data_IF_759048849518
#
_entry.id   IF_759048849518
#
_cell.length_a   1.000
_cell.length_b   1.000
_cell.length_c   1.000
_cell.angle_alpha   90.00
_cell.angle_beta   90.00
_cell.angle_gamma   90.00
#
_symmetry.space_group_name_H-M   'P 1'
#
loop_
_entity.id
_entity.type
_entity.pdbx_description
1 polymer ?
#
# COMPACT_ATOMS: atom_id res chain seq x y z
N UNK A 1 26.76 22.43 -5.73
CA UNK A 1 26.27 21.07 -5.46
C UNK A 1 24.76 20.24 -6.73
N UNK A 2 23.90 21.26 -6.64
CA UNK A 2 22.54 20.67 -7.32
C UNK A 2 22.81 20.55 -9.24
N UNK A 3 23.89 21.41 -9.24
CA UNK A 3 24.41 21.10 -11.04
C UNK A 3 25.32 20.26 -11.48
N UNK A 4 26.04 19.95 -10.38
CA UNK A 4 27.05 18.68 -10.14
C UNK A 4 26.20 17.60 -9.98
N UNK A 5 25.06 17.33 -9.33
CA UNK A 5 24.43 16.25 -9.43
C UNK A 5 23.66 16.29 -10.88
N UNK A 6 23.20 17.24 -11.12
CA UNK A 6 22.19 16.79 -12.83
C UNK A 6 23.31 16.52 -13.81
N UNK A 7 24.30 17.08 -13.60
CA UNK A 7 25.51 17.19 -14.59
C UNK A 7 26.03 15.00 -14.61
N UNK A 8 25.85 14.61 -13.25
CA UNK A 8 26.36 13.24 -12.77
C UNK A 8 25.23 11.96 -13.44
N UNK A 9 23.80 12.66 -13.46
CA UNK A 9 22.55 12.00 -13.33
C UNK A 9 22.84 11.79 -14.82
N UNK A 10 22.69 12.79 -15.23
CA UNK A 10 22.69 12.60 -17.51
C UNK A 10 23.95 12.25 -17.75
N UNK A 11 25.16 11.97 -17.07
CA UNK A 11 26.30 11.15 -17.62
C UNK A 11 26.05 9.73 -17.43
N UNK A 12 25.34 9.39 -15.85
CA UNK A 12 25.00 7.90 -16.09
C UNK A 12 23.90 7.40 -16.98
N UNK A 13 23.09 8.46 -17.15
CA UNK A 13 21.89 8.17 -17.86
C UNK A 13 21.98 7.88 -19.55
N UNK A 14 23.66 8.61 -20.12
CA UNK A 14 23.96 8.18 -21.36
C UNK A 14 24.31 7.00 -21.59
N UNK A 15 25.41 6.96 -20.54
CA UNK A 15 25.97 5.46 -20.15
C UNK A 15 25.36 4.42 -20.41
N UNK A 16 23.92 4.64 -19.62
CA UNK A 16 23.49 3.36 -19.54
C UNK A 16 22.59 2.92 -20.66
N UNK A 17 22.02 4.18 -21.32
CA UNK A 17 21.61 4.15 -22.94
C UNK A 17 22.42 3.50 -24.08
N UNK A 18 23.96 3.97 -24.01
CA UNK A 18 24.96 3.16 -24.77
C UNK A 18 24.77 2.12 -24.68
N UNK A 19 25.05 1.52 -23.08
CA UNK A 19 24.92 0.07 -22.87
C UNK A 19 23.74 -0.95 -23.34
N UNK A 20 22.92 -0.29 -23.24
CA UNK A 20 21.36 -0.79 -23.62
C UNK A 20 21.71 -0.51 -25.02
N UNK A 21 21.65 0.33 -25.79
CA UNK A 21 21.97 0.42 -27.47
C UNK A 21 22.69 -1.20 -27.76
N UNK A 22 24.06 -1.24 -26.84
CA UNK A 22 24.79 -2.14 -27.66
C UNK A 22 24.18 -3.44 -27.57
N UNK A 23 23.81 -3.89 -26.14
CA UNK A 23 23.13 -4.93 -25.67
C UNK A 23 22.17 -5.17 -26.94
N UNK A 24 21.56 -4.33 -27.38
CA UNK A 24 20.36 -4.83 -28.41
C UNK A 24 21.23 -4.55 -29.93
N UNK A 25 21.75 -4.62 -30.30
CA UNK A 25 22.98 -5.03 -31.44
C UNK A 25 23.67 -6.16 -31.38
N UNK A 26 23.85 -6.84 -30.37
CA UNK A 26 24.38 -8.04 -29.96
C UNK A 26 23.75 -9.06 -29.63
N UNK A 27 22.66 -9.09 -30.16
CA UNK A 27 21.37 -9.99 -30.17
C UNK A 27 21.67 -10.36 -28.40
N UNK A 28 21.39 -10.28 -27.71
CA UNK A 28 21.39 -10.55 -26.25
C UNK A 28 20.27 -10.05 -25.10
N UNK A 29 19.35 -9.45 -26.42
CA UNK A 29 17.88 -9.43 -25.80
C UNK A 29 17.29 -10.05 -24.65
N UNK A 30 17.47 -11.65 -24.50
CA UNK A 30 16.39 -12.39 -23.64
C UNK A 30 17.24 -11.94 -21.82
N UNK A 31 18.62 -12.21 -22.48
CA UNK A 31 19.50 -12.03 -21.02
C UNK A 31 19.45 -10.86 -20.47
N UNK A 32 19.59 -9.87 -21.21
CA UNK A 32 19.25 -8.29 -21.01
C UNK A 32 18.09 -7.54 -20.27
N UNK A 33 16.68 -8.66 -20.53
CA UNK A 33 15.70 -8.80 -19.63
C UNK A 33 15.94 -9.10 -18.39
N UNK A 34 16.52 -9.88 -18.27
CA UNK A 34 16.51 -10.86 -17.26
C UNK A 34 17.26 -9.85 -16.01
N UNK A 35 18.26 -9.10 -16.63
CA UNK A 35 19.05 -8.56 -16.13
C UNK A 35 18.41 -7.13 -15.47
N UNK A 36 17.85 -6.41 -16.24
CA UNK A 36 17.31 -5.51 -16.15
C UNK A 36 15.97 -5.65 -15.21
N UNK A 37 15.80 -7.03 -14.79
CA UNK A 37 14.56 -7.18 -14.18
C UNK A 37 15.45 -7.52 -12.22
N UNK A 38 16.70 -7.41 -12.44
CA UNK A 38 17.32 -7.76 -10.81
C UNK A 38 16.75 -6.48 -10.33
N UNK A 39 16.57 -7.14 -8.34
CA UNK A 39 15.68 -5.91 -7.53
C UNK A 39 16.97 -5.19 -7.58
N UNK A 40 18.36 -4.94 -7.91
CA UNK A 40 19.94 -4.21 -7.87
C UNK A 40 19.53 -3.44 -8.76
N UNK A 41 19.11 -3.98 -10.07
CA UNK A 41 18.79 -2.50 -11.07
C UNK A 41 17.46 -1.73 -10.75
N UNK A 42 16.49 -2.45 -10.59
CA UNK A 42 15.17 -1.67 -10.08
C UNK A 42 15.73 -0.51 -9.33
N UNK A 43 16.06 -0.42 -8.36
CA UNK A 43 16.17 0.26 -7.22
C UNK A 43 16.97 1.41 -7.57
N UNK A 44 18.08 0.97 -8.37
CA UNK A 44 18.87 1.96 -9.15
C UNK A 44 18.06 2.36 -10.35
N UNK A 45 17.55 1.99 -11.19
CA UNK A 45 16.24 2.47 -12.16
C UNK A 45 15.41 4.05 -11.40
N UNK A 46 14.67 3.54 -10.37
CA UNK A 46 14.16 4.37 -9.38
C UNK A 46 15.22 5.34 -8.63
N UNK A 47 16.15 5.12 -8.37
CA UNK A 47 17.55 6.46 -8.17
C UNK A 47 17.01 7.22 -9.40
N UNK A 48 17.60 6.73 -10.30
CA UNK A 48 17.94 7.76 -11.49
C UNK A 48 16.25 8.43 -11.61
N UNK A 49 15.66 8.46 -11.58
CA UNK A 49 14.45 8.66 -11.86
C UNK A 49 13.91 9.55 -10.71
N UNK A 50 13.39 9.22 -9.21
CA UNK A 50 13.25 9.80 -8.64
C UNK A 50 14.61 10.68 -7.41
N UNK A 51 15.68 10.14 -7.75
CA UNK A 51 17.15 10.59 -6.77
C UNK A 51 16.74 10.53 -5.46
N UNK A 52 16.66 9.38 -5.03
CA UNK A 52 15.78 8.24 -4.23
C UNK A 52 16.72 7.01 -3.85
N UNK A 53 16.87 6.74 -2.98
CA UNK A 53 17.17 5.33 -2.93
C UNK A 53 15.98 4.48 -1.72
N UNK A 54 15.70 3.54 -2.84
CA UNK A 54 14.44 2.72 -2.36
C UNK A 54 15.11 1.20 -1.52
N UNK A 55 14.56 1.36 0.07
CA UNK A 55 14.99 0.10 0.91
C UNK A 55 13.91 -1.06 0.67
N UNK A 56 14.28 -1.69 -0.12
CA UNK A 56 13.00 -2.81 -0.20
C UNK A 56 13.32 -3.92 1.18
N UNK A 57 12.31 -4.34 1.17
CA UNK A 57 12.41 -5.08 2.71
C UNK A 57 12.97 -6.31 2.35
N UNK A 58 13.70 -7.19 2.78
CA UNK A 58 14.59 -8.54 1.66
C UNK A 58 13.56 -9.27 2.11
N UNK A 59 13.03 -9.16 2.54
CA UNK A 59 11.92 -10.45 2.85
C UNK A 59 11.60 -11.36 1.53
N UNK A 60 11.26 -11.08 0.80
CA UNK A 60 10.58 -11.54 -0.62
C UNK A 60 11.63 -12.10 -1.58
N UNK A 61 13.35 -11.68 -1.20
CA UNK A 61 14.44 -12.29 -1.71
C UNK A 61 15.11 -13.83 -1.00
N UNK A 62 14.45 -13.78 0.62
CA UNK A 62 14.56 -14.97 1.22
C UNK A 62 13.50 -16.12 0.55
N UNK A 63 12.26 -15.76 -0.12
CA UNK A 63 11.57 -16.55 -0.40
C UNK A 63 11.63 -17.52 -1.87
N UNK A 64 12.93 -17.12 -2.51
CA UNK A 64 13.31 -17.54 -3.67
C UNK A 64 14.26 -18.32 -3.71
N UNK A 65 15.62 -18.30 -2.77
CA UNK A 65 16.73 -19.11 -2.18
C UNK A 65 15.95 -20.25 -2.41
N UNK A 66 16.38 -21.31 -3.55
CA UNK A 66 16.22 -22.32 -4.34
C UNK A 66 16.51 -23.44 -2.77
N UNK A 67 15.46 -24.29 -2.69
CA UNK A 67 15.98 -25.14 -1.62
C UNK A 67 17.00 -25.91 -1.75
N UNK A 68 17.83 -25.97 -1.22
CA UNK A 68 19.53 -27.46 -1.33
C UNK A 68 18.15 -28.48 -1.07
N UNK A 69 18.53 -29.18 -2.03
CA UNK A 69 18.05 -31.02 -2.07
C UNK A 69 18.21 -31.26 -1.00
N UNK A 70 17.39 -31.82 -0.33
CA UNK A 70 17.26 -32.40 1.07
C UNK A 70 17.97 -33.79 0.60
N UNK A 71 19.22 -33.94 1.55
CA UNK A 71 20.22 -35.22 1.93
C UNK A 71 19.57 -36.39 1.78
N UNK A 72 19.90 -37.39 1.37
CA UNK A 72 18.86 -38.71 1.03
C UNK A 72 18.73 -39.36 2.25
N UNK A 73 17.79 -39.98 3.09
CA UNK A 73 17.61 -40.17 4.29
C UNK A 73 17.09 -41.82 3.82
N UNK A 74 17.86 -43.15 4.03
CA UNK A 74 17.19 -44.32 3.86
C UNK A 74 15.85 -44.45 4.31
N UNK A 75 14.81 -45.30 3.51
CA UNK A 75 13.62 -45.63 4.10
C UNK A 75 13.64 -46.83 4.94
N UNK A 76 12.87 -46.57 6.27
CA UNK A 76 12.52 -47.55 6.98
C UNK A 76 10.63 -47.56 6.90
N UNK A 77 10.19 -48.88 6.35
CA UNK A 77 9.01 -48.84 6.56
C UNK A 77 8.78 -49.02 7.38
N UNK A 78 7.78 -48.04 7.92
CA UNK A 78 6.59 -48.46 9.57
C UNK A 78 5.40 -48.33 8.59
N UNK A 79 4.32 -48.86 9.24
CA UNK A 79 3.19 -48.82 8.44
C UNK A 79 2.06 -47.86 8.49
N UNK A 80 1.81 -47.64 7.28
CA UNK A 80 0.89 -46.31 6.73
C UNK A 80 -0.57 -46.66 8.03
N UNK A 81 -0.28 -45.27 8.73
CA UNK A 81 -1.39 -44.61 9.73
C UNK A 81 -2.52 -43.83 8.62
N UNK A 82 -3.85 -44.17 8.46
CA UNK A 82 -5.01 -43.67 7.66
C UNK A 82 -4.50 -41.83 7.84
N UNK A 83 -4.09 -41.08 7.19
CA UNK A 83 -4.14 -39.78 7.32
C UNK A 83 -5.18 -39.51 7.13
N UNK A 84 -6.02 -38.60 8.39
CA UNK A 84 -6.91 -38.18 8.91
C UNK A 84 -6.98 -36.75 7.50
N UNK A 85 -7.75 -36.49 6.17
CA UNK A 85 -7.88 -35.70 5.43
C UNK A 85 -7.89 -34.26 6.55
N UNK A 86 -6.69 -33.43 6.24
CA UNK A 86 -6.86 -31.81 6.80
C UNK A 86 -7.64 -31.54 6.43
N UNK A 87 -8.46 -30.42 7.28
CA UNK A 87 -9.85 -29.17 6.39
C UNK A 87 -9.02 -28.82 5.71
N UNK A 88 -9.58 -28.79 4.16
CA UNK A 88 -9.42 -27.93 3.19
C UNK A 88 -9.48 -26.63 3.63
N UNK A 89 -7.94 -25.70 3.50
CA UNK A 89 -8.36 -24.31 3.72
C UNK A 89 -9.23 -24.18 2.64
N UNK A 90 -10.53 -23.33 3.56
CA UNK A 90 -11.54 -22.67 2.05
C UNK A 90 -10.52 -21.38 2.30
N UNK A 91 -10.28 -21.11 1.74
CA UNK A 91 -10.22 -19.39 1.07
C UNK A 91 -11.28 -18.32 1.69
N UNK A 92 -11.21 -17.41 1.64
CA UNK A 92 -12.03 -16.07 2.31
C UNK A 92 -13.66 -16.59 1.56
N UNK A 93 -14.31 -16.16 2.14
CA UNK A 93 -15.56 -16.44 1.63
C UNK A 93 -16.15 -15.80 1.11
N UNK A 94 -16.90 -15.49 -0.41
CA UNK A 94 -17.37 -14.65 -1.29
C UNK A 94 -18.43 -14.09 -0.76
N UNK A 95 -18.09 -12.31 -1.40
CA UNK A 95 -18.88 -11.64 -1.13
C UNK A 95 -20.58 -11.73 -1.34
N UNK A 96 -21.34 -11.21 -0.34
CA UNK A 96 -22.63 -11.16 -0.62
C UNK A 96 -23.96 -9.96 -1.12
N UNK A 97 -24.74 -10.27 -2.04
CA UNK A 97 -25.62 -8.76 -2.42
C UNK A 97 -25.84 -8.12 -0.41
N UNK A 98 -26.37 -8.90 -0.07
CA UNK A 98 -26.73 -8.09 1.55
C UNK A 98 -25.76 -7.30 1.93
N UNK A 99 -24.17 -7.89 1.69
CA UNK A 99 -23.13 -7.26 2.03
C UNK A 99 -23.13 -6.16 1.69
N UNK A 100 -23.29 -5.74 0.22
CA UNK A 100 -23.35 -4.57 -0.71
C UNK A 100 -23.96 -3.96 -0.27
N UNK A 101 -25.27 -4.46 0.29
CA UNK A 101 -26.07 -3.11 0.61
C UNK A 101 -26.45 -2.65 1.62
N UNK A 102 -25.45 -3.15 2.68
CA UNK A 102 -24.97 -3.18 4.17
C UNK A 102 -24.04 -1.77 4.45
N UNK A 103 -22.50 -2.02 3.02
CA UNK A 103 -21.83 -1.27 3.15
C UNK A 103 -22.77 0.60 2.80
N UNK A 104 -21.58 1.64 3.52
CA UNK A 104 -21.78 2.74 3.67
C UNK A 104 -20.80 3.46 2.74
N UNK A 105 -21.31 4.33 1.61
CA UNK A 105 -20.46 5.33 1.07
C UNK A 105 -20.76 6.52 1.18
N UNK A 106 -19.98 7.39 1.48
CA UNK A 106 -20.19 8.94 1.42
C UNK A 106 -19.43 9.57 -0.10
N UNK A 107 -21.00 9.62 -0.77
CA UNK A 107 -20.64 10.25 -2.27
C UNK A 107 -20.33 11.59 -2.30
N UNK A 108 -19.11 11.97 -2.41
CA UNK A 108 -19.32 13.45 -2.77
C UNK A 108 -19.09 14.27 -3.94
N UNK A 109 -18.94 12.96 -5.23
CA UNK A 109 -17.73 13.20 -6.57
C UNK A 109 -19.15 13.92 -7.15
N UNK A 110 -20.58 13.65 -6.84
CA UNK A 110 -21.55 13.51 -7.81
C UNK A 110 -21.71 12.49 -9.15
N UNK A 111 -20.81 11.66 -8.99
CA UNK A 111 -20.87 10.35 -9.84
C UNK A 111 -22.02 9.42 -9.42
N UNK A 112 -22.70 8.60 -9.83
CA UNK A 112 -23.22 7.33 -9.73
C UNK A 112 -22.41 6.39 -9.32
N UNK A 113 -22.57 5.97 -8.30
CA UNK A 113 -22.27 4.49 -7.86
C UNK A 113 -22.75 3.89 -7.13
N UNK A 114 -22.86 2.27 -7.29
CA UNK A 114 -23.84 1.25 -6.73
C UNK A 114 -22.78 0.13 -5.60
N UNK A 115 -22.36 0.36 -4.41
CA UNK A 115 -22.02 -0.10 -3.25
C UNK A 115 -21.78 -1.98 -3.66
N UNK A 116 -23.44 -2.08 -4.03
CA UNK A 116 -23.83 -3.63 -4.00
C UNK A 116 -23.21 -4.30 -5.36
N UNK A 117 -23.17 -3.52 -6.57
CA UNK A 117 -22.68 -3.74 -8.10
C UNK A 117 -21.31 -3.89 -7.81
N UNK A 118 -20.55 -3.02 -7.39
CA UNK A 118 -19.23 -2.45 -7.05
C UNK A 118 -18.49 -3.53 -6.00
N UNK A 119 -18.89 -3.86 -5.34
CA UNK A 119 -18.46 -5.15 -4.14
C UNK A 119 -18.46 -6.50 -4.97
N UNK A 120 -19.74 -6.81 -5.70
CA UNK A 120 -19.57 -8.16 -6.32
C UNK A 120 -18.89 -8.12 -8.03
N UNK A 121 -18.17 -7.31 -7.83
CA UNK A 121 -17.47 -7.30 -9.44
C UNK A 121 -16.11 -8.00 -9.27
N UNK A 122 -15.74 -8.70 -10.56
CA UNK A 122 -14.42 -9.25 -10.35
C UNK A 122 -13.34 -8.22 -9.97
N UNK A 123 -12.54 -8.28 -9.53
CA UNK A 123 -10.94 -7.74 -9.49
C UNK A 123 -10.05 -8.50 -9.69
N UNK A 124 -9.35 -9.22 -10.30
CA UNK A 124 -8.64 -10.12 -10.34
C UNK A 124 -6.92 -9.23 -10.44
N UNK A 125 -6.45 -9.45 -9.28
CA UNK A 125 -5.23 -9.66 -9.30
C UNK A 125 -4.13 -10.11 -10.06
N UNK A 126 -3.37 -9.48 -10.79
CA UNK A 126 -1.98 -10.27 -11.85
C UNK A 126 -1.25 -11.34 -10.55
N UNK A 127 -1.01 -12.36 -11.07
CA UNK A 127 0.59 -12.50 -10.79
C UNK A 127 1.94 -12.23 -10.78
N UNK A 128 2.63 -12.46 -9.96
CA UNK A 128 3.82 -11.36 -10.49
C UNK A 128 4.95 -11.79 -9.22
N UNK A 129 6.37 -11.83 -9.65
CA UNK A 129 7.57 -11.65 -9.19
C UNK A 129 7.46 -10.60 -8.09
N UNK A 130 7.99 -10.39 -6.84
CA UNK A 130 7.82 -8.95 -6.10
C UNK A 130 7.19 -8.49 -5.10
N UNK A 131 7.21 -7.23 -4.86
CA UNK A 131 6.29 -6.82 -3.96
C UNK A 131 5.08 -6.54 -4.39
N UNK A 132 3.90 -7.18 -3.75
CA UNK A 132 2.47 -7.23 -3.81
C UNK A 132 1.79 -5.70 -3.47
N UNK A 133 2.18 -5.26 -2.08
CA UNK A 133 1.65 -3.88 -1.79
C UNK A 133 2.77 -2.94 -1.63
N UNK A 134 2.27 -1.96 -2.33
CA UNK A 134 2.95 -0.31 -1.63
C UNK A 134 2.70 0.35 -1.07
N UNK A 135 3.36 0.72 -0.14
CA UNK A 135 2.83 1.78 1.20
C UNK A 135 4.01 2.87 1.12
N UNK A 136 3.10 3.72 0.72
CA UNK A 136 3.39 5.11 0.89
C UNK A 136 2.84 6.24 1.90
N UNK A 137 3.10 7.21 2.43
CA UNK A 137 2.39 8.44 2.75
C UNK A 137 2.81 9.65 1.54
N UNK A 138 1.68 10.54 1.24
CA UNK A 138 1.29 11.54 0.32
C UNK A 138 1.99 12.91 1.36
N UNK A 139 1.24 12.39 2.46
CA UNK A 139 1.25 13.61 3.57
C UNK A 139 2.22 12.98 5.04
N UNK A 140 3.67 12.38 4.71
CA UNK A 140 4.12 11.56 5.72
C UNK A 140 4.36 12.27 6.77
N UNK A 141 4.27 13.83 6.89
CA UNK A 141 4.66 14.81 8.19
C UNK A 141 3.14 14.32 8.87
N UNK A 142 2.07 13.82 8.88
CA UNK A 142 1.12 14.11 9.84
C UNK A 142 1.04 13.04 10.59
N UNK A 143 0.47 13.87 12.10
CA UNK A 143 0.62 13.23 13.31
C UNK A 143 -0.38 13.31 14.20
N UNK A 144 -0.79 12.55 15.56
CA UNK A 144 -1.79 12.07 15.92
C UNK A 144 -1.85 13.36 17.53
N UNK A 145 -2.58 13.07 18.15
CA UNK A 145 -2.07 14.15 19.50
C UNK A 145 -1.17 13.40 20.23
N UNK A 146 -0.24 14.72 20.93
CA UNK A 146 0.75 14.11 21.26
C UNK A 146 0.00 13.32 22.76
N UNK A 147 0.98 12.41 23.16
CA UNK A 147 0.58 11.70 24.30
C UNK A 147 1.22 12.79 26.00
N UNK A 148 2.22 11.47 26.23
CA UNK A 148 3.26 12.12 27.66
C UNK A 148 4.28 12.01 27.36
N UNK A 149 4.86 11.52 26.05
CA UNK A 149 6.31 11.89 25.43
C UNK A 149 6.12 12.83 24.30
N UNK A 150 6.04 14.16 24.19
CA UNK A 150 5.61 15.44 23.37
C UNK A 150 6.89 15.49 22.37
N UNK A 151 6.61 15.20 20.86
CA UNK A 151 7.87 15.74 20.54
C UNK A 151 7.58 16.58 19.44
N UNK A 152 8.83 17.56 18.35
CA UNK A 152 9.04 18.70 17.70
C UNK A 152 7.75 18.84 16.92
N UNK A 153 6.80 19.27 16.79
CA UNK A 153 6.13 19.98 15.78
C UNK A 153 6.65 20.60 14.72
N UNK A 154 6.22 21.09 13.26
CA UNK A 154 6.98 21.40 12.43
C UNK A 154 5.58 22.63 12.12
N UNK A 155 4.26 21.91 12.42
CA UNK A 155 2.97 22.73 12.52
C UNK A 155 1.94 21.71 12.88
N UNK A 156 0.73 22.56 13.94
CA UNK A 156 -0.08 21.58 14.31
C UNK A 156 -0.68 19.89 13.87
N UNK A 157 -0.47 18.79 14.58
CA UNK A 157 -0.22 17.90 14.35
C UNK A 157 0.54 17.20 13.19
N UNK A 158 1.59 18.06 13.14
CA UNK A 158 2.85 17.74 11.87
C UNK A 158 4.16 17.41 12.33
N UNK A 159 5.10 16.14 12.11
CA UNK A 159 6.36 16.23 12.59
C UNK A 159 6.87 15.30 11.58
N UNK A 160 8.44 15.86 11.20
CA UNK A 160 9.80 15.05 10.82
C UNK A 160 10.04 13.99 11.90
N UNK A 161 10.04 13.49 12.92
CA UNK A 161 10.01 12.94 13.91
C UNK A 161 9.61 11.40 13.04
N UNK A 162 10.11 10.68 12.37
CA UNK A 162 9.39 9.37 11.80
C UNK A 162 8.76 8.25 12.24
N UNK A 163 9.33 8.35 14.18
CA UNK A 163 8.73 7.33 14.77
C UNK A 163 7.00 7.95 15.46
N UNK A 164 7.07 8.95 14.88
CA UNK A 164 5.67 10.23 15.54
C UNK A 164 5.04 10.05 14.19
N UNK A 165 5.00 9.69 13.14
CA UNK A 165 4.48 10.29 12.25
C UNK A 165 3.94 9.63 11.29
N UNK A 166 3.31 9.43 10.12
CA UNK A 166 2.74 8.32 8.89
C UNK A 166 3.45 7.37 8.72
N UNK A 167 5.06 7.66 8.64
CA UNK A 167 5.87 6.65 8.74
C UNK A 167 6.09 5.64 9.67
N UNK A 168 5.83 6.10 10.69
CA UNK A 168 5.36 4.55 11.96
C UNK A 168 4.25 3.83 11.67
N UNK A 169 3.23 4.44 11.00
CA UNK A 169 2.39 3.45 10.95
C UNK A 169 2.38 2.87 9.18
N UNK A 170 3.23 3.28 8.43
CA UNK A 170 3.73 2.49 7.90
C UNK A 170 4.38 0.89 7.76
N UNK A 171 5.20 1.41 8.56
CA UNK A 171 6.75 0.60 9.14
C UNK A 171 5.57 -0.47 9.86
N UNK A 172 5.11 -0.13 10.91
CA UNK A 172 4.09 -0.80 11.48
C UNK A 172 2.99 -2.07 10.12
N UNK A 173 2.34 -1.61 9.48
CA UNK A 173 2.02 -2.13 8.46
C UNK A 173 2.89 -3.23 7.76
N UNK A 174 3.87 -2.78 7.27
CA UNK A 174 5.01 -3.05 6.60
C UNK A 174 5.29 -4.70 7.31
N UNK A 175 5.55 -4.09 8.39
CA UNK A 175 5.83 -5.56 9.61
C UNK A 175 4.69 -6.72 9.86
N UNK A 176 3.44 -6.38 9.89
CA UNK A 176 2.56 -7.18 9.95
C UNK A 176 2.03 -8.03 8.66
N UNK A 177 2.57 -6.99 7.57
CA UNK A 177 2.20 -7.81 6.20
C UNK A 177 3.12 -8.87 5.75
N UNK A 178 4.79 -8.51 6.15
CA UNK A 178 6.04 -9.39 6.26
C UNK A 178 5.41 -10.43 7.09
N UNK A 179 5.03 -10.35 8.38
CA UNK A 179 5.01 -11.70 9.50
C UNK A 179 3.57 -12.86 8.72
N UNK A 180 2.91 -12.22 7.29
CA UNK A 180 1.62 -12.90 6.63
C UNK A 180 2.41 -13.41 5.29
N UNK A 181 3.70 -13.18 4.76
CA UNK A 181 4.44 -13.42 4.31
C UNK A 181 3.95 -13.27 2.76
N UNK A 182 3.82 -11.42 3.21
CA UNK A 182 2.80 -10.47 1.75
C UNK A 182 4.42 -9.66 1.40
N UNK A 183 4.90 -9.92 -0.07
CA UNK A 183 5.73 -9.09 -0.20
C UNK A 183 5.45 -7.52 -0.29
N UNK A 184 6.08 -6.76 0.50
CA UNK A 184 5.82 -5.48 0.55
C UNK A 184 7.19 -4.61 0.19
N UNK A 185 6.63 -3.46 -0.53
CA UNK A 185 7.87 -2.27 -0.98
C UNK A 185 7.22 -1.09 0.06
N UNK A 186 7.93 -0.41 1.30
CA UNK A 186 7.71 0.79 1.81
C UNK A 186 8.44 1.96 1.23
N UNK A 187 8.09 3.32 0.84
CA UNK A 187 8.22 4.65 0.99
C UNK A 187 8.57 4.97 2.38
N UNK A 188 9.80 5.69 2.14
CA UNK A 188 10.12 6.27 3.37
C UNK A 188 10.32 7.65 3.67
N UNK A 189 9.69 8.26 2.13
CA UNK A 189 10.49 9.76 1.61
C UNK A 189 9.06 11.02 2.71
N UNK A 190 9.86 11.84 2.83
CA UNK A 190 8.57 12.96 3.76
C UNK A 190 8.60 13.97 2.07
N UNK A 191 7.24 13.86 1.47
CA UNK A 191 6.74 14.11 0.86
C UNK A 191 6.12 15.85 0.84
N UNK A 192 5.66 16.32 2.17
CA UNK A 192 4.36 17.44 2.05
C UNK A 192 5.50 18.49 3.01
N UNK A 193 7.08 18.40 3.54
CA UNK A 193 8.05 18.90 3.55
C UNK A 193 9.11 19.29 3.22
N UNK A 194 9.56 20.70 3.01
CA UNK A 194 8.83 22.02 3.69
C UNK A 194 7.77 22.41 2.22
N UNK A 195 6.99 21.96 1.65
CA UNK A 195 6.04 22.43 0.84
C UNK A 195 4.71 21.19 0.39
N UNK A 196 4.09 21.75 2.18
CA UNK A 196 2.53 20.61 1.63
C UNK A 196 1.99 20.68 0.27
N UNK A 197 2.31 21.99 -0.34
CA UNK A 197 1.13 22.12 -1.55
C UNK A 197 2.01 20.91 -2.51
N UNK A 198 3.03 20.81 -2.73
CA UNK A 198 3.56 20.04 -3.90
C UNK A 198 4.11 18.39 -3.37
N UNK A 199 3.26 17.81 -2.10
CA UNK A 199 3.48 16.57 -1.53
C UNK A 199 2.90 15.81 -3.00
N UNK A 200 1.79 15.63 -3.40
CA UNK A 200 0.81 15.03 -4.46
C UNK A 200 1.76 14.83 -5.91
N UNK A 201 2.35 16.23 -6.03
CA UNK A 201 3.08 15.97 -7.14
C UNK A 201 4.43 15.38 -7.23
N UNK A 202 4.98 15.29 -5.81
CA UNK A 202 6.75 14.63 -5.46
C UNK A 202 5.86 12.85 -5.39
N UNK A 203 4.70 13.08 -4.63
CA UNK A 203 4.61 11.25 -4.71
C UNK A 203 4.02 10.62 -5.44
N UNK A 204 3.75 11.24 -6.49
CA UNK A 204 3.34 10.71 -7.89
C UNK A 204 4.59 10.48 -8.73
N UNK A 205 5.94 10.86 -8.63
CA UNK A 205 7.04 10.69 -9.49
C UNK A 205 7.35 8.87 -8.97
N UNK A 206 7.34 9.30 -7.10
CA UNK A 206 8.28 8.07 -6.90
C UNK A 206 6.72 6.60 -7.19
N UNK A 207 5.63 7.30 -7.11
CA UNK A 207 4.57 6.17 -7.02
C UNK A 207 4.97 5.46 -8.37
N UNK A 208 4.72 6.06 -9.86
CA UNK A 208 4.92 6.08 -11.23
C UNK A 208 6.58 5.24 -11.11
N UNK A 209 7.33 5.58 -11.01
CA UNK A 209 8.51 4.54 -11.09
C UNK A 209 8.30 3.68 -10.23
N UNK A 210 7.84 3.12 -9.13
CA UNK A 210 7.52 1.55 -8.37
C UNK A 210 6.78 1.24 -8.96
N UNK A 211 5.83 1.55 -9.43
CA UNK A 211 4.66 0.27 -10.48
C UNK A 211 5.54 0.02 -11.16
N UNK A 212 6.18 1.33 -12.04
CA UNK A 212 6.82 1.06 -13.27
C UNK A 212 7.88 -0.31 -13.38
N UNK A 213 8.70 0.01 -12.28
CA UNK A 213 9.78 -1.02 -11.77
C UNK A 213 8.62 -2.23 -11.18
N UNK A 214 7.97 -2.21 -10.18
CA UNK A 214 7.57 -3.38 -9.83
C UNK A 214 6.03 -3.92 -10.60
N UNK A 215 5.52 -4.06 -11.53
CA UNK A 215 4.55 -5.03 -12.21
C UNK A 215 3.36 -5.42 -10.90
N UNK A 216 4.04 -6.25 -10.35
CA UNK A 216 3.51 -6.93 -9.48
C UNK A 216 2.44 -5.91 -7.94
N UNK A 217 3.07 -5.16 -8.15
CA UNK A 217 2.41 -4.29 -6.98
C UNK A 217 1.05 -4.29 -7.60
N UNK A 218 -0.20 -4.85 -6.44
CA UNK A 218 -1.72 -4.67 -6.82
C UNK A 218 -2.15 -3.73 -6.02
N UNK A 219 -1.68 -3.07 -4.96
CA UNK A 219 -2.00 -2.36 -4.02
C UNK A 219 -1.21 -1.34 -3.56
N UNK A 220 -1.68 -0.27 -3.76
CA UNK A 220 -1.14 0.89 -3.37
C UNK A 220 -1.77 1.74 -2.43
N UNK A 221 -1.06 1.84 -1.13
CA UNK A 221 -1.91 2.75 0.04
C UNK A 221 -0.79 3.62 0.31
N UNK A 222 -1.57 4.70 0.42
CA UNK A 222 -1.53 5.96 0.71
C UNK A 222 -2.06 6.25 1.87
N UNK A 223 -0.68 6.31 3.08
CA UNK A 223 -1.56 6.28 4.33
C UNK A 223 -1.73 7.56 4.43
N UNK A 224 -2.68 8.14 5.32
CA UNK A 224 -3.12 9.32 6.08
C UNK A 224 -3.65 9.22 7.44
N UNK A 225 -3.87 10.59 8.00
CA UNK A 225 -5.17 10.69 9.17
C UNK A 225 -5.80 11.58 8.82
N UNK A 226 -7.34 11.38 9.11
CA UNK A 226 -8.07 12.08 8.95
C UNK A 226 -8.01 13.73 9.46
N UNK A 227 -8.27 15.08 8.98
CA UNK A 227 -8.02 16.52 9.39
C UNK A 227 -9.40 17.28 9.58
N UNK A 228 -10.53 16.77 9.80
CA UNK A 228 -11.56 17.43 10.03
C UNK A 228 -11.30 17.87 11.92
N UNK A 229 -11.84 19.85 11.57
CA UNK A 229 -12.04 20.27 12.58
C UNK A 229 -13.42 20.29 13.32
N UNK A 230 -14.14 19.55 14.71
CA UNK A 230 -15.39 19.30 14.82
C UNK A 230 -15.81 21.13 15.59
N UNK A 231 -15.14 21.71 15.48
CA UNK A 231 -15.65 23.09 16.60
C UNK A 231 -15.15 22.78 18.21
N UNK A 232 -14.82 21.73 17.72
CA UNK A 232 -14.71 21.75 19.35
C UNK A 232 -13.19 20.87 20.01
N UNK A 233 -12.48 20.64 19.12
CA UNK A 233 -11.34 19.90 18.89
C UNK A 233 -11.10 19.19 17.49
N UNK A 234 -10.09 18.34 17.10
CA UNK A 234 -9.69 17.89 16.01
C UNK A 234 -10.21 16.43 16.33
N UNK A 235 -11.05 15.45 15.19
CA UNK A 235 -11.42 14.63 15.27
C UNK A 235 -10.96 13.85 15.78
N UNK A 236 -11.39 13.00 16.42
CA UNK A 236 -11.11 11.42 17.21
C UNK A 236 -12.48 10.29 16.77
N UNK A 237 -11.96 9.55 16.39
CA UNK A 237 -12.68 8.47 15.78
C UNK A 237 -12.45 7.18 16.23
N UNK A 238 -13.41 6.56 17.46
CA UNK A 238 -13.26 4.96 18.04
C UNK A 238 -13.92 4.00 17.36
N UNK A 239 -13.01 3.05 17.77
CA UNK A 239 -13.77 1.32 17.60
C UNK A 239 -12.80 1.05 18.56
N UNK A 240 -13.60 -0.81 18.89
CA UNK A 240 -13.16 -1.39 19.45
C UNK A 240 -12.20 -2.32 19.13
N UNK A 241 -11.10 -2.98 19.26
CA UNK A 241 -10.29 -4.02 18.53
C UNK A 241 -9.97 -4.61 19.67
N UNK A 242 -9.60 -5.84 20.23
CA UNK A 242 -9.41 -7.04 21.25
C UNK A 242 -9.89 -6.13 22.83
N UNK A 243 -11.06 -5.75 22.74
CA UNK A 243 -11.43 -5.15 23.98
C UNK A 243 -10.59 -3.66 23.95
N UNK A 244 -9.72 -2.93 23.51
CA UNK A 244 -9.16 -2.02 23.35
C UNK A 244 -9.38 -0.50 22.51
N UNK A 245 -9.59 1.07 22.86
CA UNK A 245 -10.27 1.90 21.69
C UNK A 245 -8.83 1.66 20.75
N UNK A 246 -9.80 1.69 19.57
CA UNK A 246 -8.09 1.54 17.96
C UNK A 246 -9.16 2.52 17.29
N UNK A 247 -8.17 3.36 16.09
CA UNK A 247 -8.77 4.24 15.72
C UNK A 247 -10.05 3.93 14.45
N UNK A 248 -11.10 4.43 13.90
CA UNK A 248 -11.60 3.88 12.75
C UNK A 248 -10.44 4.08 11.40
N UNK A 249 -10.78 3.19 10.51
CA UNK A 249 -10.61 3.24 8.85
C UNK A 249 -11.36 4.25 7.90
N UNK A 250 -11.26 4.66 7.29
CA UNK A 250 -11.68 5.38 6.02
C UNK A 250 -10.95 5.01 5.01
N UNK A 251 -11.90 4.36 3.79
CA UNK A 251 -10.93 4.18 2.70
C UNK A 251 -11.56 5.72 1.57
N UNK A 252 -10.37 6.17 1.42
CA UNK A 252 -10.98 7.65 0.00
C UNK A 252 -10.52 7.53 -1.17
N UNK A 253 -11.60 6.95 -1.86
CA UNK A 253 -11.29 7.02 -3.48
C UNK A 253 -11.60 8.30 -4.19
N UNK A 254 -10.54 8.38 -5.43
CA UNK A 254 -10.96 9.40 -5.89
C UNK A 254 -11.78 9.25 -7.66
N UNK A 255 -12.27 10.08 -8.01
CA UNK A 255 -12.99 10.21 -9.55
C UNK A 255 -12.10 11.32 -10.42
N UNK A 256 -12.82 11.32 -11.43
CA UNK A 256 -12.27 12.12 -12.41
C UNK A 256 -13.20 13.40 -12.75
N UNK A 257 -14.32 13.40 -11.60
CA UNK A 257 -15.27 14.31 -11.34
C UNK A 257 -14.88 15.96 -12.12
N UNK A 258 -13.50 16.16 -11.38
CA UNK A 258 -13.04 17.46 -12.05
C UNK A 258 -12.30 17.27 -13.08
N UNK A 259 -12.43 16.67 -13.88
CA UNK A 259 -11.78 16.87 -15.16
C UNK A 259 -10.54 16.24 -15.51
N UNK A 260 -10.19 15.77 -14.49
CA UNK A 260 -8.55 15.12 -14.86
C UNK A 260 -8.89 13.50 -14.86
N UNK A 261 -8.48 13.11 -16.12
CA UNK A 261 -8.93 11.33 -16.21
C UNK A 261 -8.36 10.75 -15.54
N UNK A 262 -9.08 9.86 -15.10
CA UNK A 262 -9.21 8.88 -13.93
C UNK A 262 -9.95 7.29 -14.43
N UNK A 263 -9.35 6.72 -14.87
CA UNK A 263 -9.87 5.37 -15.73
C UNK A 263 -10.16 4.33 -15.21
N UNK A 264 -9.88 4.16 -13.72
CA UNK A 264 -9.50 3.62 -12.58
C UNK A 264 -10.10 3.59 -11.69
N UNK A 265 -11.19 4.35 -11.46
CA UNK A 265 -11.65 4.91 -10.08
C UNK A 265 -12.94 4.05 -9.86
N UNK A 266 -13.35 3.52 -10.71
CA UNK A 266 -14.45 2.34 -10.31
C UNK A 266 -13.76 1.09 -9.89
N UNK A 267 -12.71 0.56 -10.59
CA UNK A 267 -11.99 -0.46 -10.21
C UNK A 267 -11.54 -0.31 -8.57
N UNK A 268 -10.78 1.26 -8.27
CA UNK A 268 -10.92 1.32 -6.99
C UNK A 268 -11.52 1.60 -6.10
N UNK A 269 -12.88 1.69 -6.41
CA UNK A 269 -13.99 1.53 -5.82
C UNK A 269 -14.24 0.48 -5.08
N UNK A 270 -14.19 -0.64 -6.31
CA UNK A 270 -14.45 -2.25 -5.70
C UNK A 270 -13.88 -2.60 -4.90
N UNK A 271 -12.14 -2.58 -5.33
CA UNK A 271 -11.11 -2.70 -4.18
C UNK A 271 -11.12 -2.12 -2.71
N UNK A 272 -11.45 -0.71 -2.99
CA UNK A 272 -12.01 -0.24 -1.40
C UNK A 272 -12.80 -0.63 -0.49
N UNK A 273 -14.49 -1.45 -1.29
CA UNK A 273 -15.48 -1.44 -0.63
C UNK A 273 -14.99 -2.87 -0.20
N UNK A 274 -14.41 -3.90 -0.88
CA UNK A 274 -14.26 -5.32 -0.60
C UNK A 274 -13.36 -5.08 0.68
N UNK A 275 -11.91 -3.99 0.85
CA UNK A 275 -11.23 -4.03 1.86
C UNK A 275 -12.10 -3.45 3.17
N UNK A 276 -13.44 -2.74 2.85
CA UNK A 276 -14.01 -2.63 3.94
C UNK A 276 -14.99 -3.32 4.27
N UNK A 277 -15.83 -4.48 3.35
CA UNK A 277 -16.29 -5.12 3.83
C UNK A 277 -15.62 -6.26 4.04
N UNK A 278 -14.49 -6.43 4.55
CA UNK A 278 -13.72 -7.68 4.96
C UNK A 278 -13.07 -7.07 6.67
N UNK A 279 -12.75 -5.56 6.84
CA UNK A 279 -12.81 -5.17 7.86
C UNK A 279 -14.02 -4.81 9.05
N UNK A 280 -15.23 -4.61 8.04
CA UNK A 280 -16.26 -4.74 8.97
C UNK A 280 -16.82 -6.40 9.52
N UNK A 281 -16.29 -7.59 8.39
CA UNK A 281 -16.08 -8.92 8.96
C UNK A 281 -15.23 -9.11 10.14
N UNK A 282 -14.47 -8.77 9.79
CA UNK A 282 -13.41 -9.25 11.29
C UNK A 282 -13.40 -8.50 12.33
N UNK A 283 -14.16 -7.17 12.01
CA UNK A 283 -14.05 -6.00 13.64
C UNK A 283 -15.37 -5.07 13.21
N UNK A 284 -16.45 -5.56 13.57
CA UNK A 284 -17.41 -4.87 13.36
C UNK A 284 -17.56 -3.29 13.96
N UNK A 285 -18.08 -1.99 13.23
CA UNK A 285 -18.10 -0.66 13.30
C UNK A 285 -15.74 0.20 13.09
N UNK A 286 -15.41 -1.39 12.73
CA UNK A 286 -13.91 -0.47 12.49
C UNK A 286 -13.72 0.69 11.41
N UNK A 287 -14.73 0.43 10.69
CA UNK A 287 -14.77 1.65 9.50
C UNK A 287 -15.63 2.53 9.50
N UNK A 288 -15.71 3.47 9.01
CA UNK A 288 -16.08 4.65 8.65
C UNK A 288 -16.72 4.38 7.09
N UNK A 289 -17.66 5.17 6.45
CA UNK A 289 -17.94 5.04 5.07
C UNK A 289 -16.95 5.12 4.61
N UNK A 290 -16.55 4.44 3.43
CA UNK A 290 -16.08 4.70 2.20
C UNK A 290 -16.45 5.85 1.56
N UNK A 291 -15.35 7.02 1.47
CA UNK A 291 -15.72 8.29 0.72
C UNK A 291 -15.30 8.25 -0.62
N UNK A 292 -15.90 8.69 -1.72
CA UNK A 292 -16.06 8.83 -3.01
C UNK A 292 -16.02 10.50 -3.20
N UNK A 293 -14.56 11.11 -3.53
CA UNK A 293 -13.97 11.92 -3.70
C UNK A 293 -13.85 12.98 -5.26
N UNK A 294 -14.40 13.63 -5.61
CA UNK A 294 -14.34 14.47 -7.28
C UNK A 294 -12.59 14.73 -7.41
N UNK A 295 -11.70 14.55 -6.33
CA UNK A 295 -10.48 14.68 -6.55
C UNK A 295 -9.86 13.47 -6.89
N UNK A 296 -9.15 13.39 -8.39
CA UNK A 296 -8.33 12.66 -8.66
C UNK A 296 -7.41 11.86 -7.71
N UNK A 297 -6.42 12.55 -6.94
CA UNK A 297 -5.21 12.38 -5.93
C UNK A 297 -4.20 11.62 -7.33
N UNK A 298 -3.61 10.42 -6.95
CA UNK A 298 -2.63 9.77 -7.49
C UNK A 298 -3.11 8.34 -8.02
N UNK A 299 -4.16 8.33 -7.75
CA UNK A 299 -5.12 7.10 -7.90
C UNK A 299 -5.76 6.35 -9.35
N UNK A 300 -5.29 7.58 -10.27
CA UNK A 300 -5.19 7.14 -11.77
C UNK A 300 -4.08 6.48 -12.52
N UNK A 301 -3.13 6.02 -11.19
CA UNK A 301 -1.73 5.48 -12.05
C UNK A 301 -2.10 3.94 -11.92
N UNK A 302 -2.50 3.17 -11.31
CA UNK A 302 -3.25 1.81 -11.35
C UNK A 302 -4.08 1.43 -10.58
N UNK A 303 -4.85 0.85 -10.85
CA UNK A 303 -6.08 0.10 -10.08
C UNK A 303 -5.04 -0.87 -9.08
N UNK A 304 -6.12 -0.17 -7.96
CA UNK A 304 -5.49 -0.61 -6.12
C UNK A 304 -4.79 0.33 -5.21
N UNK A 305 -4.65 1.45 -6.16
CA UNK A 305 -4.70 2.80 -5.57
C UNK A 305 -5.33 3.15 -4.91
N UNK A 306 -4.88 3.27 -3.14
CA UNK A 306 -6.46 3.55 -2.51
C UNK A 306 -5.71 4.46 -1.46
N UNK A 307 -6.43 5.62 -0.78
CA UNK A 307 -6.52 6.41 0.77
C UNK A 307 -6.39 5.69 1.27
N UNK A 308 -5.82 5.85 2.96
CA UNK A 308 -6.43 5.07 4.05
C UNK A 308 -6.01 5.92 5.13
N UNK A 309 -7.47 6.53 6.02
CA UNK A 309 -7.25 7.41 6.67
C UNK A 309 -7.41 6.46 8.09
N UNK A 310 -6.44 6.47 8.68
CA UNK A 310 -6.18 5.90 9.91
C UNK A 310 -6.48 6.93 11.36
N UNK A 311 -7.60 6.48 11.40
CA UNK A 311 -8.31 7.67 12.35
C UNK A 311 -8.35 9.05 12.11
N UNK A 312 -8.24 9.97 12.91
CA UNK A 312 -8.28 11.63 12.96
C UNK A 312 -6.71 12.22 13.63
N UNK A 313 -6.75 13.56 13.76
CA UNK A 313 -6.03 14.23 14.30
C UNK A 313 -5.80 14.35 15.68
N UNK A 314 -7.20 14.01 16.06
CA UNK A 314 -7.33 13.92 17.46
C UNK A 314 -7.46 12.51 18.05
N UNK A 315 -7.34 11.46 17.50
CA UNK A 315 -6.76 9.87 18.01
C UNK A 315 -5.14 10.54 18.52
N UNK A 316 -4.85 9.42 19.53
CA UNK A 316 -3.77 8.91 19.56
C UNK A 316 -3.15 7.68 18.76
N UNK A 317 -1.56 7.92 18.01
CA UNK A 317 -0.75 7.27 17.61
C UNK A 317 -1.23 5.71 18.30
N UNK A 318 -1.39 5.12 19.42
CA UNK A 318 -1.07 4.09 19.94
C UNK A 318 -2.82 3.57 19.42
N UNK A 319 -3.43 3.95 19.47
CA UNK A 319 -5.16 4.18 18.82
C UNK A 319 -4.85 3.54 17.12
N UNK A 320 -4.18 4.56 16.81
CA UNK A 320 -3.87 4.04 15.34
C UNK A 320 -3.07 2.99 15.16
N UNK A 321 -2.13 2.61 15.63
CA UNK A 321 -0.98 1.22 15.91
C UNK A 321 -2.23 -0.05 15.91
N UNK A 322 -3.41 0.33 16.76
CA UNK A 322 -3.95 -1.30 17.19
C UNK A 322 -5.17 -1.53 15.85
N UNK A 323 -5.10 -1.03 15.42
CA UNK A 323 -5.86 -1.42 13.92
C UNK A 323 -5.33 -1.66 12.96
N UNK A 324 -3.76 -1.90 12.79
CA UNK A 324 -2.97 -2.23 11.75
C UNK A 324 -2.87 -3.52 11.58
N UNK A 325 -2.61 -4.55 12.98
CA UNK A 325 -3.20 -6.07 12.69
C UNK A 325 -4.50 -6.62 12.14
N UNK A 326 -5.53 -6.12 11.66
CA UNK A 326 -7.31 -6.08 11.72
C UNK A 326 -6.94 -5.81 9.61
N UNK A 327 -5.94 -4.56 9.58
CA UNK A 327 -5.91 -4.07 8.22
C UNK A 327 -4.71 -5.26 7.48
N UNK A 328 -4.07 -5.44 8.17
CA UNK A 328 -3.06 -6.48 7.93
C UNK A 328 -3.60 -7.42 7.33
N UNK A 329 -4.16 -8.45 7.90
CA UNK A 329 -5.50 -9.57 8.07
C UNK A 329 -6.34 -9.51 6.92
N UNK A 330 -6.64 -8.03 6.45
CA UNK A 330 -7.96 -7.54 6.11
C UNK A 330 -7.44 -7.68 3.94
N UNK A 331 -6.02 -6.91 4.26
CA UNK A 331 -5.22 -6.94 2.74
C UNK A 331 -5.17 -8.50 2.56
N UNK A 332 -4.52 -9.66 3.66
CA UNK A 332 -4.26 -10.63 3.21
C UNK A 332 -5.10 -11.70 2.56
N UNK A 333 -6.80 -11.21 3.27
CA UNK A 333 -7.76 -12.06 2.32
C UNK A 333 -8.04 -11.19 1.33
N UNK A 334 -8.16 -10.04 1.19
CA UNK A 334 -8.44 -9.27 -0.29
C UNK A 334 -7.21 -10.05 -1.08
N UNK A 335 -6.11 -10.40 -1.27
CA UNK A 335 -5.41 -10.66 -1.68
C UNK A 335 -5.52 -11.70 -2.78
N UNK A 336 -5.68 -12.61 -1.55
CA UNK A 336 -6.41 -14.79 -1.66
C UNK A 336 -7.66 -14.36 -2.98
N UNK A 337 -8.66 -13.34 -2.83
CA UNK A 337 -9.73 -13.46 -3.21
C UNK A 337 -9.36 -12.77 -4.75
N UNK A 338 -8.27 -12.36 -5.14
CA UNK A 338 -7.87 -11.84 -6.61
C UNK A 338 -7.01 -13.07 -6.80
#
# INVERSE_FOLDING_TARGET
>A
MRQYEKSLRLGAAIVLCALIVRLFSEGLIPKTAALLNTPRIRDFLIYLETGRAVRSSSVWELSYAPESSPAWIPETTAPVQEEASLPEETGPAPFTQEEGEGLKLYNTSGLQADPGELLLRDTPFPEGEGPRVLIYSTHSTESYTQGQEPYPETAPYRTLEKGCNMLSLGKALEEALLDRRIPVLRDETIYDYPSYNSAYGSSRKSLRAYLRAYPSIVLALDLHRDAADTGSGQLRTLAQTDGENSAQLMLVVGTDARGLVHPNWEENLSIGLKLQALLERMSPGLTRPTCLRPQRFNQDLSPGCLIVEIGGAGNTRQEALRTIPVLAQAIEELLEMG
#
